data_IF_945068932402
#
_entry.id   IF_945068932402
#
_cell.length_a   1.000
_cell.length_b   1.000
_cell.length_c   1.000
_cell.angle_alpha   90.00
_cell.angle_beta   90.00
_cell.angle_gamma   90.00
#
_symmetry.space_group_name_H-M   'P 1'
#
loop_
_entity.id
_entity.type
_entity.pdbx_description
1 polymer ?
#
# COMPACT_ATOMS: atom_id res chain seq x y z
N UNK A 1 -11.54 6.91 3.98
CA UNK A 1 -11.52 7.18 2.28
C UNK A 1 -11.02 5.97 1.60
N UNK A 2 -11.92 6.10 0.38
CA UNK A 2 -11.81 4.60 -0.23
C UNK A 2 -10.16 4.73 -1.17
N UNK A 3 -9.55 3.44 -1.30
CA UNK A 3 -8.28 3.32 -1.83
C UNK A 3 -8.50 3.57 -2.87
N UNK A 4 -8.64 4.82 -3.68
CA UNK A 4 -8.67 5.03 -4.95
C UNK A 4 -7.03 5.43 -5.64
N UNK A 5 -6.98 5.03 -7.48
CA UNK A 5 -5.96 4.97 -7.79
C UNK A 5 -5.15 6.11 -8.05
N UNK A 6 -5.42 7.44 -7.80
CA UNK A 6 -4.93 8.71 -7.31
C UNK A 6 -4.20 8.82 -6.33
N UNK A 7 -4.95 8.40 -5.15
CA UNK A 7 -4.61 8.22 -3.58
C UNK A 7 -2.99 7.43 -3.91
N UNK A 8 -3.30 6.38 -4.51
CA UNK A 8 -1.78 5.34 -4.60
C UNK A 8 -0.76 6.56 -5.31
N UNK A 9 -0.77 7.18 -6.18
CA UNK A 9 0.32 7.01 -7.35
C UNK A 9 0.44 8.52 -6.74
N UNK A 10 0.09 9.61 -5.74
CA UNK A 10 0.10 10.50 -4.80
C UNK A 10 0.64 10.13 -3.86
N UNK A 11 0.92 9.15 -2.97
CA UNK A 11 0.73 8.72 -1.92
C UNK A 11 2.57 8.86 -1.84
N UNK A 12 3.37 8.94 -0.51
CA UNK A 12 5.22 9.13 -0.50
C UNK A 12 5.73 8.03 -0.45
N UNK A 13 6.27 7.71 -1.14
CA UNK A 13 7.20 6.57 -1.78
C UNK A 13 9.26 6.70 -1.65
N UNK A 14 9.45 6.15 -0.59
CA UNK A 14 10.96 6.39 -0.24
C UNK A 14 11.68 4.77 0.24
N UNK A 15 12.51 4.73 0.29
CA UNK A 15 13.74 3.56 0.83
C UNK A 15 13.52 3.70 1.98
N UNK A 16 12.81 2.94 2.83
CA UNK A 16 12.56 2.36 4.46
C UNK A 16 14.16 1.67 5.06
N UNK A 17 14.59 2.00 6.35
CA UNK A 17 15.69 1.98 7.29
C UNK A 17 16.18 -0.35 6.43
N UNK A 18 15.08 -0.78 6.26
CA UNK A 18 15.63 -1.66 5.88
C UNK A 18 15.56 -1.78 4.29
N UNK A 19 15.96 -1.03 3.62
CA UNK A 19 16.42 -1.17 2.35
C UNK A 19 15.03 -1.31 1.60
N UNK A 20 14.01 -1.92 1.61
CA UNK A 20 13.04 -2.04 1.08
C UNK A 20 12.97 -0.78 0.24
N UNK A 21 11.54 -0.65 -1.09
CA UNK A 21 11.04 0.08 -1.86
C UNK A 21 9.67 0.04 -0.77
N UNK A 22 9.59 1.35 -0.39
CA UNK A 22 7.71 1.54 0.27
C UNK A 22 6.93 2.26 -0.03
N UNK A 23 5.91 2.31 -0.13
CA UNK A 23 4.65 2.99 -0.57
C UNK A 23 4.19 3.26 1.19
N UNK A 24 3.71 4.61 1.20
CA UNK A 24 3.21 5.04 2.52
C UNK A 24 1.76 5.27 1.89
N UNK A 25 1.21 4.19 3.07
CA UNK A 25 -0.65 4.53 3.18
C UNK A 25 -1.22 5.40 4.16
N UNK A 26 0.00 5.65 5.25
CA UNK A 26 -0.56 5.92 6.60
C UNK A 26 -1.40 7.09 6.54
N UNK A 27 -2.65 6.19 7.27
CA UNK A 27 -3.30 7.65 8.11
C UNK A 27 -4.44 7.88 7.20
N UNK A 28 -4.59 7.22 5.87
CA UNK A 28 -6.03 7.68 5.17
C UNK A 28 -7.28 7.50 5.52
N UNK A 29 -7.36 6.65 6.41
CA UNK A 29 -8.79 5.90 6.80
C UNK A 29 -9.19 4.92 5.77
N UNK A 30 -8.71 3.81 5.35
CA UNK A 30 -8.67 3.32 4.09
C UNK A 30 -9.44 2.09 4.88
N UNK A 31 -10.38 1.97 3.99
CA UNK A 31 -11.48 1.40 5.06
C UNK A 31 -11.38 -0.67 4.37
N UNK A 32 -10.97 -0.35 3.51
CA UNK A 32 -10.88 -1.76 2.55
C UNK A 32 -9.69 -1.39 1.43
N UNK A 33 -8.72 -2.84 1.09
CA UNK A 33 -7.51 -3.02 0.09
C UNK A 33 -8.78 -3.27 -1.37
N UNK A 34 -8.31 -1.95 -2.19
CA UNK A 34 -8.22 -2.25 -3.53
C UNK A 34 -7.33 -1.71 -4.39
N UNK A 35 -7.34 -1.72 -5.68
CA UNK A 35 -6.95 -1.15 -7.01
C UNK A 35 -5.59 -1.69 -6.54
N UNK A 36 -4.41 -1.85 -5.62
CA UNK A 36 -3.25 -1.96 -5.49
C UNK A 36 -2.47 -2.55 -6.74
N UNK A 37 -3.29 -3.19 -8.04
CA UNK A 37 -2.91 -3.55 -8.84
C UNK A 37 -2.32 -2.39 -9.97
N UNK A 38 -2.77 -0.55 -9.45
CA UNK A 38 -1.57 -0.18 -10.29
C UNK A 38 -0.09 0.30 -9.67
N UNK A 39 -0.02 -0.72 -8.40
CA UNK A 39 1.54 -0.51 -8.08
C UNK A 39 2.11 -1.25 -9.05
N UNK A 40 1.94 -2.45 -10.01
CA UNK A 40 2.51 -2.68 -10.84
C UNK A 40 4.03 -3.53 -10.66
N UNK A 41 3.61 -3.69 -9.02
CA UNK A 41 4.45 -5.11 -7.85
C UNK A 41 6.32 -3.88 -7.71
N UNK A 42 6.17 -2.81 -8.07
CA UNK A 42 7.38 -1.91 -7.96
C UNK A 42 7.96 -2.12 -6.39
N UNK A 43 7.02 -2.00 -5.44
CA UNK A 43 7.18 -2.21 -3.95
C UNK A 43 6.83 -3.41 -2.97
N UNK A 44 8.29 -3.58 -1.95
CA UNK A 44 8.50 -4.70 -1.06
C UNK A 44 8.03 -4.12 -0.05
N UNK A 45 7.29 -3.12 0.33
CA UNK A 45 6.83 -3.17 1.50
C UNK A 45 5.59 -1.60 0.97
N UNK A 46 4.57 -1.55 1.63
CA UNK A 46 2.97 -1.21 1.42
C UNK A 46 2.89 -1.01 3.03
N UNK A 47 3.11 0.02 3.50
CA UNK A 47 2.95 0.67 4.92
C UNK A 47 1.32 1.15 5.17
N UNK A 48 0.31 -0.32 5.51
CA UNK A 48 -0.86 0.76 5.98
C UNK A 48 -0.87 0.97 7.60
N UNK A 49 -0.18 1.38 8.28
CA UNK A 49 -0.27 2.20 9.76
C UNK A 49 -1.64 2.87 9.75
N UNK A 50 -2.17 3.15 10.78
CA UNK A 50 -3.55 4.19 11.32
C UNK A 50 -4.70 4.31 10.10
N UNK A 51 -4.88 2.80 9.28
CA UNK A 51 -5.89 2.69 9.09
C UNK A 51 -7.30 2.15 9.40
N UNK A 52 -8.18 2.06 9.18
CA UNK A 52 -9.65 1.79 9.31
C UNK A 52 -9.86 0.00 8.54
N UNK A 53 -9.06 -0.70 8.22
CA UNK A 53 -9.26 -1.90 7.72
C UNK A 53 -10.09 -2.88 8.43
N UNK A 54 -10.56 -3.25 7.89
CA UNK A 54 -12.04 -4.34 8.55
C UNK A 54 -11.18 -5.94 8.00
N UNK A 55 -10.69 -5.57 6.94
CA UNK A 55 -10.03 -7.46 6.95
C UNK A 55 -8.80 -7.17 5.87
N UNK A 56 -7.93 -7.71 5.68
CA UNK A 56 -6.66 -8.61 4.68
C UNK A 56 -7.26 -9.18 3.87
N UNK A 57 -7.62 -9.00 2.74
CA UNK A 57 -8.27 -9.32 1.73
C UNK A 57 -7.74 -8.40 0.16
N UNK A 58 -8.29 -9.06 -1.41
CA UNK A 58 -8.27 -8.73 -2.38
C UNK A 58 -6.94 -7.49 -2.72
N UNK A 59 -5.70 -8.48 -2.26
CA UNK A 59 -4.76 -8.47 -2.64
C UNK A 59 -4.30 -9.05 -4.32
N UNK A 60 -3.86 -8.14 -5.31
CA UNK A 60 -3.64 -8.69 -6.73
C UNK A 60 -2.17 -9.06 -6.47
N UNK A 61 -1.59 -10.32 -7.38
CA UNK A 61 -0.13 -11.22 -7.35
C UNK A 61 0.74 -9.38 -7.64
N UNK A 62 1.77 -9.75 -6.10
CA UNK A 62 2.47 -8.79 -6.20
C UNK A 62 3.75 -9.64 -5.43
N UNK A 63 4.64 -10.53 -6.03
CA UNK A 63 5.79 -11.11 -5.65
C UNK A 63 6.92 -10.66 -5.06
N UNK A 64 6.99 -9.60 -5.20
CA UNK A 64 8.15 -8.41 -4.26
C UNK A 64 7.28 -8.00 -3.25
N UNK A 65 6.35 -8.13 -2.84
CA UNK A 65 5.96 -7.17 -1.77
C UNK A 65 6.07 -8.22 -0.46
N UNK A 66 7.03 -8.33 0.77
CA UNK A 66 7.35 -9.12 1.46
C UNK A 66 6.67 -8.56 3.02
N UNK A 67 6.61 -7.12 3.02
CA UNK A 67 5.97 -6.73 4.29
C UNK A 67 4.44 -5.78 3.83
N UNK A 68 3.60 -5.34 5.29
CA UNK A 68 2.52 -4.44 5.01
C UNK A 68 2.52 -3.56 6.47
#
# INVERSE_FOLDING_TARGET
MRLTVELILQSHQYVNPARDWTLSLRGCKIPAIENLGVTQDHFECIDFTDNELLKLENFPPLPRLKSL
#
